data_IF_539856491790
#
_entry.id   IF_539856491790
#
_cell.length_a   1.000
_cell.length_b   1.000
_cell.length_c   1.000
_cell.angle_alpha   90.00
_cell.angle_beta   90.00
_cell.angle_gamma   90.00
#
_symmetry.space_group_name_H-M   'P 1'
#
loop_
_entity.id
_entity.type
_entity.pdbx_description
1 polymer ?
#
# COMPACT_ATOMS: atom_id res chain seq x y z
N UNK A 1 31.92 25.22 -45.13
CA UNK A 1 30.92 25.43 -43.75
C UNK A 1 30.04 24.39 -43.93
N UNK A 2 30.85 23.29 -42.81
CA UNK A 2 29.66 21.99 -42.65
C UNK A 2 29.23 21.93 -40.98
N UNK A 3 28.14 22.21 -40.82
CA UNK A 3 27.56 22.26 -39.75
C UNK A 3 27.51 20.69 -39.55
N UNK A 4 28.21 20.92 -38.17
CA UNK A 4 27.80 19.10 -37.35
C UNK A 4 26.32 19.10 -36.84
N UNK A 5 26.05 17.51 -37.47
CA UNK A 5 24.53 16.92 -36.93
C UNK A 5 24.80 16.82 -35.46
N UNK A 6 23.74 17.49 -34.70
CA UNK A 6 23.34 17.88 -33.40
C UNK A 6 23.05 15.91 -33.53
N UNK A 7 23.90 15.41 -32.31
CA UNK A 7 22.91 14.04 -31.70
C UNK A 7 21.94 14.32 -30.79
N UNK A 8 21.12 13.40 -31.09
CA UNK A 8 19.31 13.61 -30.60
C UNK A 8 19.65 12.27 -29.73
N UNK A 9 20.30 12.86 -28.19
CA UNK A 9 20.23 11.97 -27.31
C UNK A 9 18.84 11.34 -27.14
N UNK A 10 18.78 9.89 -27.63
CA UNK A 10 17.23 9.63 -27.26
C UNK A 10 17.67 8.85 -25.96
N UNK A 11 17.32 9.44 -24.83
CA UNK A 11 17.42 9.33 -23.42
C UNK A 11 16.05 8.50 -23.55
N UNK A 12 15.71 7.74 -23.72
CA UNK A 12 14.28 7.04 -23.45
C UNK A 12 14.59 5.84 -22.42
N UNK A 13 14.55 6.85 -21.00
CA UNK A 13 14.70 6.56 -19.52
C UNK A 13 13.10 5.56 -19.43
N UNK A 14 13.38 4.56 -19.62
CA UNK A 14 12.40 3.74 -19.40
C UNK A 14 11.82 3.71 -17.85
N UNK A 15 11.08 4.50 -17.47
CA UNK A 15 10.26 4.43 -16.45
C UNK A 15 9.73 3.12 -15.91
N UNK A 16 10.87 2.59 -14.86
CA UNK A 16 10.38 1.66 -14.31
C UNK A 16 9.13 1.55 -13.39
N UNK A 17 8.41 0.64 -14.48
CA UNK A 17 6.91 0.52 -13.33
C UNK A 17 6.59 0.06 -12.71
N UNK A 18 6.18 0.65 -11.58
CA UNK A 18 5.92 0.97 -10.37
C UNK A 18 4.86 0.21 -10.28
N UNK A 19 4.84 -1.27 -10.09
CA UNK A 19 3.38 -1.96 -10.06
C UNK A 19 2.07 -1.37 -8.99
N UNK A 20 1.15 -1.46 -9.20
CA UNK A 20 0.47 -0.95 -7.62
C UNK A 20 -0.02 -2.26 -6.35
N UNK A 21 1.17 -1.47 -5.10
CA UNK A 21 0.78 -2.55 -4.50
C UNK A 21 0.01 -3.15 -4.07
N UNK A 22 -1.21 -2.42 -3.89
CA UNK A 22 -2.58 -2.70 -3.57
C UNK A 22 -3.26 -3.96 -4.87
N UNK A 23 -3.35 -3.66 -5.89
CA UNK A 23 -4.14 -3.73 -7.03
C UNK A 23 -4.23 -5.72 -6.71
N UNK A 24 -3.00 -6.44 -6.60
CA UNK A 24 -3.37 -7.67 -6.72
C UNK A 24 -4.08 -8.24 -5.24
N UNK A 25 -3.81 -7.40 -4.29
CA UNK A 25 -4.47 -7.51 -2.94
C UNK A 25 -6.13 -6.90 -3.12
N UNK A 26 -6.58 -6.41 -4.07
CA UNK A 26 -7.97 -6.02 -4.11
C UNK A 26 -8.62 -6.75 -5.14
N UNK A 27 -7.92 -7.80 -5.92
CA UNK A 27 -8.52 -8.77 -7.02
C UNK A 27 -8.86 -9.56 -6.13
N UNK A 28 -8.14 -10.36 -4.92
CA UNK A 28 -7.99 -11.63 -4.55
C UNK A 28 -9.52 -11.39 -3.56
N UNK A 29 -9.77 -9.67 -2.99
CA UNK A 29 -10.74 -9.51 -2.00
C UNK A 29 -12.28 -9.30 -2.68
N UNK A 30 -12.40 -9.42 -4.01
CA UNK A 30 -13.60 -8.40 -5.02
C UNK A 30 -14.91 -9.40 -4.84
N UNK A 31 -14.12 -10.57 -4.49
CA UNK A 31 -15.76 -11.69 -4.58
C UNK A 31 -16.15 -12.30 -3.31
N UNK A 32 -14.57 -11.92 -2.27
CA UNK A 32 -14.96 -12.35 -0.61
C UNK A 32 -15.93 -12.14 -0.41
N UNK A 33 -16.74 -13.23 0.32
CA UNK A 33 -18.56 -13.56 1.01
C UNK A 33 -18.44 -12.54 2.18
N UNK A 34 -17.33 -12.57 2.81
CA UNK A 34 -17.15 -11.35 4.03
C UNK A 34 -16.79 -10.25 3.44
N UNK A 35 -18.09 -9.58 3.47
CA UNK A 35 -18.03 -7.77 2.57
C UNK A 35 -17.16 -7.15 3.74
N UNK A 36 -16.78 -7.34 4.69
CA UNK A 36 -15.78 -6.71 5.50
C UNK A 36 -14.09 -6.56 5.43
N UNK A 37 -13.77 -7.63 4.60
CA UNK A 37 -12.73 -7.64 4.12
C UNK A 37 -12.36 -6.76 2.76
N UNK A 38 -12.68 -6.80 1.40
CA UNK A 38 -13.21 -5.38 0.85
C UNK A 38 -13.40 -4.53 1.20
N UNK A 39 -13.82 -4.12 2.08
CA UNK A 39 -13.68 -2.50 2.56
C UNK A 39 -12.85 -2.23 3.69
N UNK A 40 -12.00 -3.27 4.17
CA UNK A 40 -10.90 -2.86 4.92
C UNK A 40 -9.63 -2.87 3.71
N UNK A 41 -9.57 -3.55 3.00
CA UNK A 41 -8.25 -3.50 1.94
C UNK A 41 -8.85 -1.97 1.09
N UNK A 42 -10.18 -1.51 0.75
CA UNK A 42 -10.19 -0.54 -0.06
C UNK A 42 -9.46 0.59 1.16
N UNK A 43 -9.95 0.70 2.52
CA UNK A 43 -9.41 2.04 3.37
C UNK A 43 -8.00 1.87 3.03
N UNK A 44 -7.33 0.76 3.59
CA UNK A 44 -5.89 1.12 3.59
C UNK A 44 -5.21 1.54 2.42
N UNK A 45 -5.65 1.00 1.17
CA UNK A 45 -5.69 1.67 -0.04
C UNK A 45 -5.87 2.79 -0.44
N UNK A 46 -7.09 4.05 0.49
CA UNK A 46 -6.80 4.72 0.41
C UNK A 46 -6.54 5.93 1.58
N UNK A 47 -5.92 5.36 2.51
CA UNK A 47 -5.22 5.64 3.40
C UNK A 47 -3.70 6.26 3.10
N UNK A 48 -3.16 5.19 1.77
CA UNK A 48 -1.93 4.94 1.66
C UNK A 48 -1.67 5.97 0.67
N UNK A 49 -3.02 6.73 0.06
CA UNK A 49 -2.48 7.75 -0.58
C UNK A 49 -2.65 8.98 -0.18
N UNK A 50 -3.04 9.20 1.03
CA UNK A 50 -3.07 10.24 1.74
C UNK A 50 -1.66 10.41 2.73
N UNK A 51 -0.91 9.36 3.35
CA UNK A 51 -0.49 9.32 3.72
C UNK A 51 0.97 8.18 3.38
N UNK A 52 1.04 8.11 2.03
CA UNK A 52 1.97 6.56 1.45
C UNK A 52 3.38 7.49 1.44
N UNK A 53 3.64 8.82 1.55
CA UNK A 53 4.82 9.59 1.20
C UNK A 53 5.37 9.93 2.52
N UNK A 54 4.20 9.26 3.66
CA UNK A 54 5.35 9.87 5.05
C UNK A 54 6.45 9.56 5.58
N UNK A 55 7.18 9.70 5.92
CA UNK A 55 8.86 9.46 6.53
C UNK A 55 8.45 8.86 7.43
N UNK A 56 8.83 8.45 8.57
CA UNK A 56 9.02 7.75 9.82
C UNK A 56 9.26 9.14 10.71
N UNK A 57 8.94 9.45 11.38
CA UNK A 57 8.79 10.98 12.65
C UNK A 57 7.53 11.78 12.35
N UNK A 58 6.99 11.54 11.07
CA UNK A 58 6.07 12.39 11.12
C UNK A 58 4.61 12.43 12.19
N UNK A 59 4.48 11.43 12.60
CA UNK A 59 3.34 10.90 13.89
C UNK A 59 4.19 11.45 15.20
N UNK A 60 5.42 11.67 15.26
CA UNK A 60 5.78 12.22 16.57
C UNK A 60 5.19 12.93 17.34
N UNK A 61 5.41 12.97 18.42
CA UNK A 61 4.35 14.01 19.52
C UNK A 61 2.93 13.30 19.41
N UNK A 62 2.35 11.88 19.00
CA UNK A 62 0.89 11.62 19.40
C UNK A 62 1.14 11.26 20.69
N UNK A 63 -0.15 11.07 21.13
CA UNK A 63 -0.94 10.49 22.46
C UNK A 63 -0.14 8.53 22.07
N UNK A 64 0.22 8.24 21.35
CA UNK A 64 0.63 6.76 21.26
C UNK A 64 2.15 6.80 20.96
N UNK A 65 2.51 5.87 21.44
CA UNK A 65 3.61 5.35 22.50
C UNK A 65 4.64 4.50 20.99
N UNK A 66 5.57 4.90 20.73
CA UNK A 66 6.35 4.62 18.99
C UNK A 66 5.57 4.94 17.60
N UNK A 67 4.87 5.99 17.70
CA UNK A 67 4.26 6.63 16.83
C UNK A 67 5.09 7.27 15.82
N UNK A 68 6.37 7.68 16.62
CA UNK A 68 7.57 7.69 15.46
C UNK A 68 8.21 6.93 14.54
N UNK A 69 7.99 5.71 14.75
CA UNK A 69 8.70 4.56 13.80
C UNK A 69 7.66 4.41 12.80
N UNK A 70 6.54 5.18 12.72
CA UNK A 70 5.28 5.03 11.57
C UNK A 70 5.91 4.95 10.30
N UNK A 71 6.09 4.95 9.14
CA UNK A 71 6.18 5.21 7.72
C UNK A 71 5.03 5.03 7.23
N UNK A 72 5.16 5.64 6.04
CA UNK A 72 3.76 5.49 4.91
C UNK A 72 3.17 3.95 4.65
N UNK A 73 4.66 3.15 4.61
CA UNK A 73 4.64 1.87 4.20
C UNK A 73 3.87 1.33 5.47
N UNK A 74 2.99 1.57 6.45
CA UNK A 74 2.28 1.15 7.41
C UNK A 74 1.25 0.50 6.73
N UNK A 75 0.72 1.25 5.58
CA UNK A 75 -1.14 0.97 5.25
C UNK A 75 -0.33 -0.58 4.53
N UNK A 76 0.55 -0.25 3.05
CA UNK A 76 0.54 -1.53 2.33
C UNK A 76 1.04 -2.82 3.70
N UNK A 77 1.34 -2.34 4.34
CA UNK A 77 2.10 -3.76 5.03
C UNK A 77 1.06 -4.16 5.81
N UNK A 78 -0.18 -2.98 6.37
CA UNK A 78 -1.35 -3.70 6.83
C UNK A 78 -2.21 -4.30 6.32
N UNK A 79 -2.20 -4.07 4.81
CA UNK A 79 -3.37 -4.69 3.84
C UNK A 79 -2.75 -6.37 3.49
N UNK A 80 -1.00 -6.54 3.60
CA UNK A 80 -0.74 -7.49 3.12
C UNK A 80 -1.03 -8.55 4.65
N UNK A 81 -0.53 -8.23 5.59
CA UNK A 81 -1.44 -9.02 7.33
C UNK A 81 -2.84 -9.42 7.07
N UNK A 82 -3.52 -8.43 6.69
CA UNK A 82 -4.74 -8.85 6.82
C UNK A 82 -5.23 -9.34 5.59
N UNK A 83 -4.42 -10.18 4.44
CA UNK A 83 -4.61 -10.58 3.28
C UNK A 83 -4.01 -11.92 3.48
N UNK A 84 -2.91 -12.09 4.46
CA UNK A 84 -2.21 -13.50 4.94
C UNK A 84 -3.08 -14.29 5.70
N UNK A 85 -3.93 -13.25 6.79
CA UNK A 85 -3.91 -14.07 7.97
C UNK A 85 -5.81 -14.33 7.97
N UNK A 86 -6.21 -13.79 6.78
CA UNK A 86 -7.42 -13.89 6.09
C UNK A 86 -7.60 -15.36 5.42
N UNK A 87 -6.61 -15.64 4.95
CA UNK A 87 -6.19 -16.72 3.68
C UNK A 87 -5.60 -17.54 4.37
N UNK A 88 -5.23 -18.02 5.60
CA UNK A 88 -5.10 -19.26 6.45
C UNK A 88 -5.71 -19.18 7.22
N UNK A 89 -6.50 -20.49 7.35
CA UNK A 89 -7.98 -20.82 7.96
C UNK A 89 -8.09 -20.14 9.37
N UNK A 90 -6.75 -19.50 9.86
CA UNK A 90 -7.20 -19.56 11.43
C UNK A 90 -7.34 -17.66 11.50
N UNK A 91 -8.98 -17.60 11.74
CA UNK A 91 -9.66 -16.39 12.06
C UNK A 91 -8.72 -15.20 13.45
N UNK A 92 -8.45 -14.80 12.49
CA UNK A 92 -8.37 -12.97 13.86
C UNK A 92 -9.23 -13.03 14.82
N UNK A 93 -9.11 -14.12 15.80
CA UNK A 93 -9.85 -14.16 17.08
C UNK A 93 -9.87 -12.90 17.92
N UNK A 94 -10.58 -11.62 17.66
CA UNK A 94 -11.59 -11.24 18.78
C UNK A 94 -13.22 -11.51 18.50
N UNK A 95 -13.45 -12.92 18.06
CA UNK A 95 -14.15 -14.05 17.33
C UNK A 95 -15.00 -13.32 16.36
N UNK A 96 -13.97 -12.50 15.70
CA UNK A 96 -14.79 -11.87 14.53
C UNK A 96 -16.12 -11.20 14.83
N UNK A 97 -14.87 -9.56 14.70
CA UNK A 97 -15.96 -8.39 15.85
C UNK A 97 -17.42 -8.46 15.28
N UNK A 98 -18.42 -9.12 15.80
CA UNK A 98 -19.35 -8.76 16.00
C UNK A 98 -20.29 -8.45 14.61
N UNK A 99 -21.10 -10.13 14.06
CA UNK A 99 -21.96 -11.01 13.41
C UNK A 99 -21.67 -11.77 13.07
#
# INVERSE_FOLDING_TARGET
MTVPLSEESDGSVFQKEHSNPFLPIIQSFILHPNNHLPKIQRSFAHFSTLYGNRPAGYHKGTELEGAELLDGSLFVRAALLTAKCMGEANTWSISGFFW
#
